data_IF_326950957377
#
_entry.id   IF_326950957377
#
_cell.length_a   1.000
_cell.length_b   1.000
_cell.length_c   1.000
_cell.angle_alpha   90.00
_cell.angle_beta   90.00
_cell.angle_gamma   90.00
#
_symmetry.space_group_name_H-M   'P 1'
#
loop_
_entity.id
_entity.type
_entity.pdbx_description
1 polymer ?
#
# COMPACT_ATOMS: atom_id res chain seq x y z
N UNK A 1 -5.18 21.08 13.83
CA UNK A 1 -4.26 22.07 13.93
C UNK A 1 -3.35 20.65 13.86
N UNK A 2 -2.32 21.07 12.50
CA UNK A 2 -1.43 19.83 11.73
C UNK A 2 -0.56 20.49 12.71
N UNK A 3 0.43 19.34 13.14
CA UNK A 3 1.64 19.59 13.74
C UNK A 3 2.53 20.56 12.61
N UNK A 4 3.46 21.10 12.77
CA UNK A 4 4.28 21.32 11.51
C UNK A 4 5.56 20.11 11.90
N UNK A 5 5.83 20.27 10.60
CA UNK A 5 6.82 19.11 9.99
C UNK A 5 8.84 19.63 10.66
N UNK A 6 8.92 18.58 10.99
CA UNK A 6 10.45 18.97 12.02
C UNK A 6 11.09 19.63 10.91
N UNK A 7 11.84 20.60 11.20
CA UNK A 7 13.62 20.98 10.46
C UNK A 7 12.49 21.73 8.68
N UNK A 8 11.39 22.52 8.94
CA UNK A 8 10.57 22.99 8.03
C UNK A 8 11.67 24.31 7.43
N UNK A 9 11.67 24.37 6.13
CA UNK A 9 12.76 25.63 5.54
C UNK A 9 14.18 24.83 5.43
N UNK A 10 14.45 23.21 6.10
CA UNK A 10 15.86 23.27 6.21
C UNK A 10 16.07 21.69 5.81
N UNK A 11 14.43 20.94 5.17
CA UNK A 11 14.37 19.07 4.96
C UNK A 11 15.75 19.18 4.31
N UNK A 12 15.70 20.30 3.24
CA UNK A 12 16.96 20.06 2.10
C UNK A 12 18.17 20.11 2.47
N UNK A 13 18.67 20.51 3.49
CA UNK A 13 19.52 20.31 4.12
C UNK A 13 19.91 18.82 4.77
N UNK A 14 19.44 18.13 4.74
CA UNK A 14 19.47 16.82 5.41
C UNK A 14 19.72 15.61 4.41
N UNK A 15 20.75 14.71 4.40
CA UNK A 15 20.30 13.34 4.36
C UNK A 15 19.47 12.86 3.83
N UNK A 16 19.54 11.92 2.68
CA UNK A 16 17.98 10.58 2.65
C UNK A 16 17.98 10.01 3.86
N UNK A 17 19.26 9.41 4.39
CA UNK A 17 19.50 8.70 5.51
C UNK A 17 18.76 9.01 6.68
N UNK A 18 18.99 10.59 7.23
CA UNK A 18 18.09 11.26 7.98
C UNK A 18 16.84 11.32 7.92
N UNK A 19 16.68 11.95 6.45
CA UNK A 19 15.15 11.82 6.03
C UNK A 19 14.22 10.49 6.58
N UNK A 20 14.87 9.46 5.85
CA UNK A 20 14.15 8.15 5.90
C UNK A 20 13.64 8.00 7.44
N UNK A 21 14.88 8.28 8.27
CA UNK A 21 14.43 8.38 9.76
C UNK A 21 12.43 8.79 9.90
N UNK A 22 12.05 9.76 9.40
CA UNK A 22 10.76 10.42 9.42
C UNK A 22 9.76 9.47 8.80
N UNK A 23 9.96 8.62 8.84
CA UNK A 23 8.80 7.57 7.95
C UNK A 23 8.72 6.68 9.52
N UNK A 24 8.93 6.83 10.60
CA UNK A 24 8.38 6.41 12.12
C UNK A 24 7.57 7.05 12.58
N UNK A 25 7.29 8.98 11.85
CA UNK A 25 6.66 9.89 12.63
C UNK A 25 5.26 10.15 12.72
N UNK A 26 4.61 9.83 14.09
CA UNK A 26 3.07 9.75 13.64
C UNK A 26 2.62 11.37 13.01
N UNK A 27 3.54 12.14 12.61
CA UNK A 27 2.82 13.18 11.74
C UNK A 27 2.80 12.47 9.92
N UNK A 28 1.82 12.54 9.23
CA UNK A 28 1.65 11.95 8.26
C UNK A 28 2.52 12.55 6.99
N UNK A 29 2.62 14.25 7.55
CA UNK A 29 3.88 14.59 6.74
C UNK A 29 5.16 14.67 6.72
N UNK A 30 5.56 14.04 7.86
CA UNK A 30 6.66 13.80 8.55
C UNK A 30 7.05 12.32 7.83
N UNK A 31 6.07 11.38 7.71
CA UNK A 31 6.58 10.00 7.51
C UNK A 31 6.36 10.06 6.08
N UNK A 32 5.65 11.05 5.09
CA UNK A 32 5.30 10.71 3.83
C UNK A 32 6.87 11.48 3.12
N UNK A 33 7.91 12.30 4.15
CA UNK A 33 8.99 12.91 3.32
C UNK A 33 10.19 11.73 3.84
N UNK A 34 9.69 10.56 4.90
CA UNK A 34 10.28 9.65 5.19
C UNK A 34 10.33 8.61 4.57
N UNK A 35 8.73 8.09 4.13
CA UNK A 35 8.77 7.43 3.02
C UNK A 35 9.50 7.58 1.66
N UNK A 36 9.14 8.68 1.36
CA UNK A 36 10.08 8.91 0.11
C UNK A 36 11.49 8.82 -0.33
N UNK A 37 12.30 9.16 1.19
CA UNK A 37 13.42 9.57 1.36
C UNK A 37 14.29 7.79 1.37
N UNK A 38 12.83 6.85 1.80
CA UNK A 38 13.47 5.18 2.39
C UNK A 38 13.50 4.84 1.18
N UNK A 39 12.13 5.03 0.41
CA UNK A 39 12.32 4.29 -0.83
C UNK A 39 13.60 5.20 -2.28
N UNK A 40 14.01 6.32 -1.77
CA UNK A 40 15.24 6.36 -2.85
C UNK A 40 16.75 5.88 -2.39
N UNK A 41 16.52 5.29 -1.35
CA UNK A 41 17.93 4.35 -0.57
C UNK A 41 18.19 2.73 -0.67
N UNK A 42 16.61 2.91 -1.35
CA UNK A 42 16.02 0.81 -1.66
C UNK A 42 17.16 1.21 -3.04
N UNK A 43 17.88 -0.58 -2.94
CA UNK A 43 18.34 -0.90 -4.26
C UNK A 43 17.33 -1.35 -4.95
N UNK A 44 17.37 -0.69 -6.30
CA UNK A 44 16.71 -1.10 -7.49
C UNK A 44 17.29 -2.42 -8.61
N UNK A 45 17.07 -3.62 -7.49
CA UNK A 45 17.97 -4.59 -8.19
C UNK A 45 17.19 -4.71 -9.82
N UNK A 46 18.32 -4.35 -10.82
CA UNK A 46 17.92 -4.65 -12.02
C UNK A 46 18.01 -6.02 -12.48
N UNK A 47 18.16 -7.14 -11.76
CA UNK A 47 18.23 -8.19 -11.78
C UNK A 47 16.63 -9.43 -11.52
N UNK A 48 15.77 -8.37 -10.47
CA UNK A 48 14.40 -8.29 -10.34
C UNK A 48 13.83 -7.86 -11.31
N UNK A 49 14.05 -7.29 -12.29
CA UNK A 49 13.58 -6.12 -13.39
C UNK A 49 12.29 -6.49 -13.41
N UNK A 50 11.55 -5.43 -12.99
CA UNK A 50 10.32 -5.37 -13.17
C UNK A 50 9.85 -5.87 -14.06
N UNK A 51 9.10 -6.69 -14.36
CA UNK A 51 7.86 -6.61 -15.57
C UNK A 51 7.03 -5.41 -14.91
N UNK A 52 6.54 -4.95 -16.09
CA UNK A 52 5.67 -3.57 -15.95
C UNK A 52 4.16 -4.38 -15.45
N UNK A 53 4.44 -4.16 -14.23
CA UNK A 53 3.09 -5.03 -13.48
C UNK A 53 2.10 -4.07 -12.94
N UNK A 54 1.19 -4.16 -14.05
CA UNK A 54 0.15 -3.82 -13.65
C UNK A 54 -0.76 -3.72 -12.39
N UNK A 55 -0.91 -3.21 -11.64
CA UNK A 55 -1.73 -3.71 -10.28
C UNK A 55 -3.12 -4.80 -10.90
N UNK A 56 -4.28 -3.40 -11.41
CA UNK A 56 -5.38 -4.02 -11.79
C UNK A 56 -5.18 -5.61 -12.63
N UNK A 57 -4.46 -5.57 -13.33
CA UNK A 57 -4.28 -7.08 -14.11
C UNK A 57 -4.00 -7.80 -12.96
N UNK A 58 -2.74 -7.93 -12.15
CA UNK A 58 -2.96 -8.42 -11.53
C UNK A 58 -4.10 -9.04 -10.29
N UNK A 59 -4.98 -7.91 -9.79
CA UNK A 59 -6.03 -8.22 -8.82
C UNK A 59 -7.03 -9.02 -9.65
N UNK A 60 -7.42 -8.33 -10.92
CA UNK A 60 -7.97 -8.79 -11.75
C UNK A 60 -7.70 -10.70 -12.11
N UNK A 61 -7.31 -10.69 -12.01
CA UNK A 61 -6.77 -11.90 -12.84
C UNK A 61 -6.53 -12.97 -11.64
N UNK A 62 -6.28 -13.34 -10.86
CA UNK A 62 -5.93 -13.05 -8.64
C UNK A 62 -7.43 -13.36 -8.75
N UNK A 63 -8.50 -12.44 -9.04
CA UNK A 63 -9.40 -12.28 -7.74
C UNK A 63 -10.78 -12.33 -8.99
N UNK A 64 -10.80 -13.08 -9.97
CA UNK A 64 -11.49 -13.96 -10.92
C UNK A 64 -12.77 -14.77 -10.42
N UNK A 65 -13.47 -14.47 -10.21
CA UNK A 65 -14.73 -15.25 -9.20
C UNK A 65 -14.24 -15.64 -7.68
N UNK A 66 -13.37 -14.77 -7.23
CA UNK A 66 -13.23 -14.71 -5.61
C UNK A 66 -13.51 -12.94 -5.05
N UNK A 67 -13.18 -13.18 -3.33
CA UNK A 67 -13.72 -12.27 -2.96
C UNK A 67 -12.04 -11.46 -2.90
N UNK A 68 -12.40 -10.17 -3.06
CA UNK A 68 -10.95 -9.11 -3.16
C UNK A 68 -11.43 -8.11 -2.58
N UNK A 69 -10.87 -8.04 -1.24
CA UNK A 69 -10.39 -6.85 -0.60
C UNK A 69 -9.69 -5.93 -1.35
N UNK A 70 -10.07 -4.16 -1.31
CA UNK A 70 -8.70 -3.41 -1.62
C UNK A 70 -8.85 -2.41 -0.97
N UNK A 71 -7.95 -2.38 -0.02
CA UNK A 71 -7.53 -1.00 0.86
C UNK A 71 -7.45 0.41 0.46
N UNK A 72 -7.73 1.23 0.06
CA UNK A 72 -7.58 2.22 -0.81
C UNK A 72 -8.95 2.61 -2.04
N UNK A 73 -9.17 3.48 -2.72
CA UNK A 73 -10.45 3.90 -3.31
C UNK A 73 -8.92 4.52 -4.60
N UNK A 74 -9.11 3.18 -5.63
CA UNK A 74 -8.29 3.55 -6.92
C UNK A 74 -9.22 4.20 -8.33
N UNK A 75 -8.48 4.34 -9.06
CA UNK A 75 -9.76 5.14 -10.40
C UNK A 75 -9.80 3.62 -11.07
N UNK A 76 -9.07 2.79 -10.96
CA UNK A 76 -9.54 1.75 -11.70
C UNK A 76 -10.33 0.85 -11.01
N UNK A 77 -11.03 0.92 -9.90
CA UNK A 77 -11.88 0.25 -9.13
C UNK A 77 -13.35 -0.07 -9.69
N UNK A 78 -14.28 0.71 -11.04
CA UNK A 78 -15.02 0.23 -11.67
C UNK A 78 -14.82 -0.57 -12.88
N UNK A 79 -13.46 -0.77 -13.26
CA UNK A 79 -13.00 -1.89 -13.59
C UNK A 79 -12.74 -3.15 -13.13
N UNK A 80 -12.29 -3.34 -12.13
CA UNK A 80 -11.36 -4.33 -11.47
C UNK A 80 -13.33 -4.94 -10.89
N UNK A 81 -13.87 -4.19 -10.20
CA UNK A 81 -15.09 -4.57 -9.95
C UNK A 81 -16.25 -5.43 -10.90
N UNK A 82 -15.87 -5.08 -11.82
CA UNK A 82 -16.14 -6.24 -13.59
C UNK A 82 -15.79 -7.26 -13.55
N UNK A 83 -14.61 -7.67 -13.05
CA UNK A 83 -13.63 -8.77 -13.42
C UNK A 83 -13.37 -9.78 -12.34
N UNK A 84 -14.10 -9.43 -11.10
CA UNK A 84 -13.73 -10.03 -9.82
C UNK A 84 -15.33 -10.60 -9.66
N UNK A 85 -14.79 -11.44 -8.85
CA UNK A 85 -16.33 -12.26 -8.00
C UNK A 85 -17.04 -11.23 -7.10
N UNK A 86 -16.29 -10.80 -6.34
CA UNK A 86 -16.66 -9.50 -4.92
C UNK A 86 -15.82 -8.46 -5.18
N UNK A 87 -16.00 -7.32 -4.85
CA UNK A 87 -15.16 -6.19 -4.37
C UNK A 87 -15.46 -5.32 -3.87
N UNK A 88 -14.63 -5.52 -2.60
CA UNK A 88 -14.96 -5.13 -1.44
C UNK A 88 -13.74 -3.64 -0.78
N UNK A 89 -14.03 -2.13 -1.23
CA UNK A 89 -13.54 -0.98 -1.23
C UNK A 89 -13.41 -0.73 0.27
N UNK A 90 -12.44 -0.80 0.91
CA UNK A 90 -12.14 -0.38 1.99
C UNK A 90 -11.36 1.07 2.13
N UNK A 91 -12.49 2.20 2.82
CA UNK A 91 -11.72 3.83 2.68
C UNK A 91 -11.83 4.35 4.29
N UNK A 92 -11.06 4.93 4.55
CA UNK A 92 -10.91 5.90 5.77
C UNK A 92 -12.21 6.90 5.62
N UNK A 93 -12.26 7.26 4.18
CA UNK A 93 -13.26 8.55 3.94
C UNK A 93 -13.94 7.97 2.83
N UNK A 94 -15.11 7.13 3.23
CA UNK A 94 -15.39 5.86 1.98
C UNK A 94 -15.94 7.43 1.03
N UNK A 95 -16.49 6.94 -0.40
CA UNK A 95 -17.25 6.87 -1.48
C UNK A 95 -18.20 6.23 -1.52
N UNK A 96 -19.27 6.72 -2.20
CA UNK A 96 -20.36 5.82 -2.49
C UNK A 96 -19.98 4.34 -2.93
N UNK A 97 -20.81 3.29 -2.33
CA UNK A 97 -20.09 1.60 -2.83
C UNK A 97 -19.07 1.57 -1.98
N UNK A 98 -18.08 2.41 -1.30
CA UNK A 98 -17.03 1.71 -0.26
C UNK A 98 -17.55 1.34 1.38
N UNK A 99 -17.00 0.84 1.70
CA UNK A 99 -17.15 0.37 3.03
C UNK A 99 -15.83 0.90 4.12
N UNK A 100 -16.03 1.39 5.22
CA UNK A 100 -15.69 2.40 5.64
C UNK A 100 -14.48 1.06 6.22
N UNK A 101 -13.44 1.82 6.56
CA UNK A 101 -11.73 1.09 6.74
C UNK A 101 -11.93 0.54 8.51
N UNK A 102 -13.03 0.92 9.47
CA UNK A 102 -13.56 -0.06 10.30
C UNK A 102 -14.25 -1.44 10.00
N UNK A 103 -14.63 -1.61 8.69
CA UNK A 103 -14.70 -2.98 8.44
C UNK A 103 -13.94 -3.96 7.59
N UNK A 104 -12.63 -3.47 8.17
CA UNK A 104 -11.21 -4.20 7.57
C UNK A 104 -11.11 -5.24 8.12
N UNK A 105 -11.57 -5.64 9.98
CA UNK A 105 -11.31 -6.62 10.42
C UNK A 105 -12.46 -7.63 10.37
N UNK A 106 -13.64 -7.59 9.80
CA UNK A 106 -14.51 -8.58 9.27
C UNK A 106 -14.50 -8.79 8.05
N UNK A 107 -14.19 -8.42 7.25
CA UNK A 107 -14.39 -8.29 5.46
C UNK A 107 -12.68 -8.67 5.25
N UNK A 108 -11.82 -8.57 5.61
CA UNK A 108 -9.99 -8.72 4.88
C UNK A 108 -9.91 -10.40 4.99
N UNK A 109 -10.20 -11.18 6.56
CA UNK A 109 -10.39 -12.32 6.86
C UNK A 109 -11.40 -13.23 5.96
N UNK A 110 -12.09 -12.63 4.92
CA UNK A 110 -12.98 -13.66 4.25
C UNK A 110 -12.44 -13.37 3.08
N UNK A 111 -11.74 -12.15 2.75
CA UNK A 111 -10.59 -12.15 1.09
C UNK A 111 -9.96 -13.49 0.34
N UNK A 112 -9.79 -13.90 -0.79
CA UNK A 112 -8.93 -14.68 -1.47
C UNK A 112 -8.28 -13.75 -1.60
N UNK A 113 -8.09 -12.54 -2.04
CA UNK A 113 -7.42 -11.53 -2.53
C UNK A 113 -6.98 -10.53 -1.45
N UNK A 114 -6.17 -9.78 -1.37
CA UNK A 114 -6.05 -8.18 -0.34
C UNK A 114 -4.95 -7.53 -1.53
N UNK A 115 -5.50 -6.27 -1.53
CA UNK A 115 -4.66 -5.32 -1.94
C UNK A 115 -4.77 -4.14 -0.82
N UNK A 116 -3.48 -3.45 -0.44
CA UNK A 116 -3.02 -3.01 0.41
C UNK A 116 -2.56 -1.54 -0.06
N UNK A 117 -2.94 -0.46 0.24
CA UNK A 117 -2.56 0.96 -0.35
C UNK A 117 -1.40 0.98 0.35
N UNK A 118 -0.41 1.21 -0.28
CA UNK A 118 1.04 1.86 0.28
C UNK A 118 0.64 2.86 0.99
N UNK A 119 -0.39 4.11 1.25
CA UNK A 119 -0.41 5.02 1.54
C UNK A 119 -0.34 4.35 3.42
N UNK A 120 -0.89 2.63 3.40
CA UNK A 120 -0.88 1.88 5.38
C UNK A 120 0.52 2.27 5.50
N UNK A 121 1.66 2.47 4.95
CA UNK A 121 2.94 2.82 5.62
C UNK A 121 3.15 4.17 6.11
N UNK A 122 2.43 5.38 5.19
CA UNK A 122 2.75 6.54 5.83
C UNK A 122 1.64 6.76 7.35
N UNK A 123 0.36 6.13 7.66
CA UNK A 123 0.18 6.29 8.50
C UNK A 123 0.04 4.81 9.41
N UNK A 124 1.00 4.58 9.58
CA UNK A 124 1.13 2.69 9.94
C UNK A 124 0.12 1.86 10.29
N UNK A 125 -0.57 1.66 9.36
CA UNK A 125 -1.76 0.71 9.47
C UNK A 125 -1.36 -0.87 8.76
N UNK A 126 -0.53 -0.27 8.08
CA UNK A 126 0.46 -1.83 7.03
C UNK A 126 0.11 -3.00 7.70
N UNK A 127 1.09 -3.11 8.61
CA UNK A 127 1.23 -4.34 9.20
C UNK A 127 -0.01 -4.67 9.98
N UNK A 128 -1.21 -3.98 10.31
CA UNK A 128 -2.57 -4.45 10.77
C UNK A 128 -3.12 -4.66 10.16
N UNK A 129 -3.40 -4.40 9.12
CA UNK A 129 -3.81 -4.88 7.63
C UNK A 129 -3.49 -6.28 7.90
N UNK A 130 -1.92 -6.52 7.20
CA UNK A 130 -1.37 -7.47 6.71
C UNK A 130 -1.52 -8.54 7.78
N UNK A 131 -1.76 -8.41 8.87
CA UNK A 131 -2.38 -9.29 10.03
C UNK A 131 -3.69 -9.86 9.79
N UNK A 132 -4.81 -9.03 9.29
CA UNK A 132 -5.84 -9.41 9.10
C UNK A 132 -6.17 -10.81 7.86
N UNK A 133 -5.34 -10.61 7.05
CA UNK A 133 -5.20 -11.40 5.85
C UNK A 133 -4.86 -13.08 6.51
N UNK A 134 -5.65 -13.81 5.74
CA UNK A 134 -5.51 -15.31 5.73
C UNK A 134 -4.45 -15.53 5.44
N UNK A 135 -3.87 -16.67 6.02
CA UNK A 135 -1.94 -17.40 5.73
C UNK A 135 -2.14 -17.62 3.52
N UNK A 136 -3.36 -17.90 3.52
CA UNK A 136 -3.60 -18.43 1.85
C UNK A 136 -4.30 -17.22 0.86
N UNK A 137 -4.16 -15.83 1.44
CA UNK A 137 -4.62 -15.28 0.87
C UNK A 137 -3.38 -14.55 0.02
N UNK A 138 -3.82 -14.39 -1.09
CA UNK A 138 -2.98 -13.50 -1.91
C UNK A 138 -2.85 -12.18 -2.29
N UNK A 139 -1.85 -11.50 -1.33
CA UNK A 139 -1.49 -10.22 -1.18
C UNK A 139 -0.59 -9.53 -1.92
N UNK A 140 -1.38 -8.07 -2.38
CA UNK A 140 -0.47 -7.18 -3.10
C UNK A 140 0.02 -5.76 -2.74
N UNK A 141 0.05 -5.39 -2.12
CA UNK A 141 0.66 -4.03 -1.81
C UNK A 141 0.97 -3.06 -3.37
N UNK A 142 0.66 -1.85 -3.25
CA UNK A 142 0.38 -1.06 -4.73
C UNK A 142 0.08 0.22 -4.17
N UNK A 143 0.23 1.02 -5.08
CA UNK A 143 0.57 2.92 -5.07
C UNK A 143 2.09 3.19 -5.07
N UNK A 144 2.27 4.57 -5.45
CA UNK A 144 3.37 5.37 -5.52
C UNK A 144 4.59 5.43 -4.61
N UNK A 145 4.42 5.06 -3.23
CA UNK A 145 4.97 4.91 -1.94
C UNK A 145 5.48 3.73 -1.54
N UNK A 146 4.67 2.93 -2.36
CA UNK A 146 5.35 1.45 -2.04
C UNK A 146 6.77 0.68 -2.30
N UNK A 147 7.53 0.82 -0.97
CA UNK A 147 8.95 0.36 -0.66
C UNK A 147 8.84 -1.22 -1.51
N UNK A 148 9.64 -0.68 -2.95
CA UNK A 148 10.24 -2.36 -3.60
C UNK A 148 10.97 -3.07 -2.90
N UNK A 149 11.15 -3.26 -1.89
CA UNK A 149 11.54 -4.20 -0.90
C UNK A 149 11.38 -5.65 -1.12
N UNK A 150 12.69 -6.66 -0.95
CA UNK A 150 12.39 -7.87 -0.88
C UNK A 150 11.67 -8.40 0.24
N UNK A 151 11.89 -7.73 0.95
CA UNK A 151 11.68 -7.74 2.91
C UNK A 151 10.04 -7.77 2.71
N UNK A 152 9.46 -7.73 2.02
CA UNK A 152 7.83 -7.43 2.16
C UNK A 152 7.52 -8.77 1.93
N UNK A 153 8.33 -9.70 0.97
CA UNK A 153 7.81 -10.77 0.75
C UNK A 153 7.88 -12.16 1.90
N UNK A 154 9.08 -12.02 2.93
CA UNK A 154 9.10 -12.45 3.64
C UNK A 154 7.93 -12.38 5.02
N UNK A 155 7.54 -11.45 4.69
CA UNK A 155 5.91 -11.45 5.59
C UNK A 155 4.53 -11.29 4.93
N UNK A 156 4.73 -12.04 3.77
CA UNK A 156 3.74 -12.42 2.99
C UNK A 156 2.71 -12.25 2.01
N UNK A 157 3.58 -10.26 1.56
CA UNK A 157 3.05 -9.89 0.38
C UNK A 157 3.84 -10.50 -0.67
N UNK A 158 3.02 -10.97 -1.66
CA UNK A 158 3.48 -11.48 -3.34
C UNK A 158 3.94 -10.36 -4.37
N UNK A 159 3.17 -9.35 -4.36
CA UNK A 159 3.39 -8.72 -5.50
C UNK A 159 3.34 -6.78 -4.65
N UNK A 160 4.49 -6.41 -5.23
CA UNK A 160 4.99 -5.01 -5.39
C UNK A 160 4.27 -4.41 -6.51
N UNK A 161 3.44 -3.27 -6.46
CA UNK A 161 3.18 -2.58 -7.56
C UNK A 161 3.59 -1.13 -7.20
N UNK A 162 4.59 -0.82 -7.02
CA UNK A 162 4.94 1.09 -7.06
C UNK A 162 5.24 1.42 -8.09
N UNK A 163 5.85 2.57 -8.53
CA UNK A 163 6.38 3.48 -9.31
C UNK A 163 8.08 3.53 -9.10
N UNK A 164 8.73 2.81 -10.30
CA UNK A 164 10.29 3.31 -10.07
C UNK A 164 10.02 5.08 -10.66
N UNK A 165 10.92 5.77 -9.94
CA UNK A 165 11.23 7.28 -10.36
C UNK A 165 12.47 7.49 -10.56
#
# INVERSE_FOLDING_TARGET
MHEPVRDVGRVHTKSARELAGYARSANPLEASIGMAALNSLLPLDAAAAPAEVNALAVLAARGAGKKVALVGHFPFVPELERQVGTLWVLELCPADGDWPAAASTDLIPQADVVGLTSSAFINHTFDGLLSLCRPDAFVVALGPTTPLSPVLFDHGVHVLAGSDV
#
